data_IF_020253005822
#
_entry.id   IF_020253005822
#
_cell.length_a   1.000
_cell.length_b   1.000
_cell.length_c   1.000
_cell.angle_alpha   90.00
_cell.angle_beta   90.00
_cell.angle_gamma   90.00
#
_symmetry.space_group_name_H-M   'P 1'
#
loop_
_entity.id
_entity.type
_entity.pdbx_description
1 polymer ?
#
# COMPACT_ATOMS: atom_id res chain seq x y z
N UNK A 1 -64.97 1.17 21.21
CA UNK A 1 -64.04 2.06 21.59
C UNK A 1 -62.78 1.94 21.59
N UNK A 2 -61.57 1.93 21.12
CA UNK A 2 -60.52 1.74 21.47
C UNK A 2 -59.81 2.73 22.27
N UNK A 3 -59.36 2.49 23.29
CA UNK A 3 -59.06 2.89 24.34
C UNK A 3 -57.82 4.04 24.26
N UNK A 4 -58.30 5.34 24.14
CA UNK A 4 -57.74 6.72 23.68
C UNK A 4 -56.34 6.65 24.72
N UNK A 5 -56.59 5.98 26.00
CA UNK A 5 -55.28 5.94 26.44
C UNK A 5 -54.48 5.06 26.05
N UNK A 6 -54.82 3.98 25.78
CA UNK A 6 -53.40 2.81 25.03
C UNK A 6 -52.60 3.97 23.71
N UNK A 7 -52.93 4.52 23.03
CA UNK A 7 -52.96 5.06 21.66
C UNK A 7 -51.76 5.83 22.07
N UNK A 8 -52.27 6.85 23.47
CA UNK A 8 -51.10 8.51 23.42
C UNK A 8 -49.95 7.51 24.11
N UNK A 9 -50.26 6.28 24.88
CA UNK A 9 -48.73 5.64 25.65
C UNK A 9 -47.91 5.15 24.18
N UNK A 10 -48.68 4.65 23.60
CA UNK A 10 -48.04 4.14 22.02
C UNK A 10 -47.06 5.28 21.38
N UNK A 11 -47.70 6.26 21.39
CA UNK A 11 -47.21 7.05 20.81
C UNK A 11 -45.68 7.97 21.47
N UNK A 12 -46.48 8.18 23.06
CA UNK A 12 -45.11 8.50 23.81
C UNK A 12 -44.19 7.57 23.93
N UNK A 13 -44.29 6.41 23.94
CA UNK A 13 -42.81 5.28 23.44
C UNK A 13 -42.22 5.36 22.36
N UNK A 14 -43.06 5.62 21.15
CA UNK A 14 -42.56 5.59 19.93
C UNK A 14 -41.48 6.94 19.90
N UNK A 15 -41.90 7.80 20.55
CA UNK A 15 -41.52 9.21 20.59
C UNK A 15 -40.12 9.18 21.09
N UNK A 16 -40.11 8.86 22.72
CA UNK A 16 -39.04 8.08 23.45
C UNK A 16 -38.08 7.18 23.18
N UNK A 17 -38.66 6.25 22.19
CA UNK A 17 -37.40 5.78 21.26
C UNK A 17 -36.51 6.17 20.38
N UNK A 18 -37.62 6.93 19.52
CA UNK A 18 -36.80 7.60 18.49
C UNK A 18 -35.48 8.93 19.50
N UNK A 19 -35.70 9.35 20.26
CA UNK A 19 -35.44 9.96 20.80
C UNK A 19 -33.91 9.81 21.22
N UNK A 20 -34.10 8.28 21.77
CA UNK A 20 -32.62 7.25 22.15
C UNK A 20 -31.95 7.34 21.28
N UNK A 21 -32.65 6.81 20.59
CA UNK A 21 -31.89 6.24 19.11
C UNK A 21 -31.39 7.74 18.63
N UNK A 22 -31.88 8.68 18.33
CA UNK A 22 -31.45 10.43 17.87
C UNK A 22 -29.91 10.43 18.37
N UNK A 23 -30.56 10.40 20.13
CA UNK A 23 -29.24 10.61 20.98
C UNK A 23 -28.02 9.92 20.47
N UNK A 24 -28.37 8.63 20.44
CA UNK A 24 -27.22 7.51 20.83
C UNK A 24 -26.26 7.53 18.57
N UNK A 25 -27.19 7.94 18.05
CA UNK A 25 -26.49 8.65 16.53
C UNK A 25 -25.63 9.39 16.88
N UNK A 26 -26.37 11.06 17.09
CA UNK A 26 -25.32 11.65 17.58
C UNK A 26 -24.38 11.82 18.21
N UNK A 27 -24.12 10.84 19.36
CA UNK A 27 -23.12 10.51 20.80
C UNK A 27 -22.36 9.71 19.12
N UNK A 28 -22.48 8.35 18.82
CA UNK A 28 -21.70 7.71 17.81
C UNK A 28 -21.05 8.60 16.54
N UNK A 29 -22.16 9.80 15.83
CA UNK A 29 -21.21 10.55 15.24
C UNK A 29 -20.43 11.19 16.18
N UNK A 30 -20.49 11.95 16.69
CA UNK A 30 -19.63 12.94 17.52
C UNK A 30 -18.18 12.20 18.33
N UNK A 31 -18.58 11.13 18.13
CA UNK A 31 -17.44 9.67 19.06
C UNK A 31 -16.40 9.34 17.99
N UNK A 32 -17.20 9.85 16.54
CA UNK A 32 -16.49 9.09 15.09
C UNK A 32 -15.99 10.75 15.30
N UNK A 33 -16.10 11.43 15.09
CA UNK A 33 -15.87 12.90 14.97
C UNK A 33 -14.31 13.34 15.96
N UNK A 34 -14.64 13.19 16.91
CA UNK A 34 -13.56 13.52 18.18
C UNK A 34 -12.36 12.67 18.12
N UNK A 35 -12.85 11.02 17.93
CA UNK A 35 -11.55 10.17 17.29
C UNK A 35 -10.97 10.71 15.85
N UNK A 36 -11.42 11.31 15.38
CA UNK A 36 -10.65 11.79 14.52
C UNK A 36 -10.34 13.24 14.21
N UNK A 37 -10.30 14.28 15.19
CA UNK A 37 -9.72 14.95 15.55
C UNK A 37 -7.85 15.26 15.54
N UNK A 38 -7.47 15.49 14.99
CA UNK A 38 -5.70 14.93 14.34
C UNK A 38 -5.12 15.29 15.62
N UNK A 39 -5.09 15.95 16.55
CA UNK A 39 -4.32 16.46 17.20
C UNK A 39 -4.63 15.45 18.55
N UNK A 40 -6.16 14.97 19.12
CA UNK A 40 -5.82 13.88 20.23
C UNK A 40 -5.50 12.77 20.12
N UNK A 41 -5.37 12.55 18.04
CA UNK A 41 -5.07 11.35 17.76
C UNK A 41 -3.14 11.10 18.17
N UNK A 42 -2.70 12.13 17.81
CA UNK A 42 -1.36 12.57 17.77
C UNK A 42 -0.79 12.45 19.03
N UNK A 43 -1.56 13.29 20.32
CA UNK A 43 -0.62 12.91 21.30
C UNK A 43 -0.78 11.35 22.03
N UNK A 44 -2.30 10.94 21.39
CA UNK A 44 -2.28 9.06 22.04
C UNK A 44 -0.84 8.66 21.35
N UNK A 45 -0.86 8.69 19.75
CA UNK A 45 0.18 7.90 18.76
C UNK A 45 1.64 8.57 18.96
N UNK A 46 2.00 9.87 19.44
CA UNK A 46 3.08 10.51 19.51
C UNK A 46 3.83 10.65 18.24
N UNK A 47 2.80 10.48 17.30
CA UNK A 47 3.35 10.59 15.74
C UNK A 47 3.40 12.31 15.70
N UNK A 48 4.71 13.14 15.10
CA UNK A 48 4.69 14.42 14.86
C UNK A 48 5.05 14.33 13.36
N UNK A 49 4.36 14.68 12.50
CA UNK A 49 5.56 14.69 10.88
C UNK A 49 5.82 16.39 11.02
N UNK A 50 7.24 15.97 10.62
CA UNK A 50 8.18 17.02 10.57
C UNK A 50 7.59 18.01 9.69
N UNK A 51 7.64 19.27 9.23
CA UNK A 51 6.54 20.03 8.64
C UNK A 51 8.28 20.25 7.49
N UNK A 52 8.03 18.92 6.48
CA UNK A 52 9.14 19.27 4.70
C UNK A 52 8.80 20.35 4.05
N UNK A 53 9.25 21.06 3.45
CA UNK A 53 8.82 22.22 3.17
C UNK A 53 9.16 21.46 1.33
N UNK A 54 7.96 22.29 0.47
CA UNK A 54 7.75 21.75 -0.91
C UNK A 54 8.72 21.66 -1.98
N UNK A 55 9.87 21.30 -1.75
CA UNK A 55 10.43 20.52 -3.19
C UNK A 55 10.57 18.94 -2.38
N UNK A 56 10.48 18.76 -1.86
CA UNK A 56 10.93 17.14 -1.46
C UNK A 56 10.44 15.45 -2.20
N UNK A 57 9.12 15.94 -2.39
CA UNK A 57 7.81 14.71 -2.52
C UNK A 57 7.37 13.96 -3.70
N UNK A 58 8.97 14.01 -4.86
CA UNK A 58 8.92 13.57 -5.76
C UNK A 58 9.65 12.26 -5.87
N UNK A 59 10.71 12.17 -5.21
CA UNK A 59 11.33 10.74 -4.96
C UNK A 59 10.94 10.15 -3.38
N UNK A 60 10.82 8.75 -3.55
CA UNK A 60 10.50 8.05 -2.31
C UNK A 60 11.34 6.80 -2.64
N UNK A 61 11.34 6.45 -1.23
CA UNK A 61 12.58 4.94 -0.66
C UNK A 61 11.28 4.52 0.35
N UNK A 62 11.32 3.37 0.28
CA UNK A 62 9.84 2.48 0.89
C UNK A 62 10.87 1.60 1.21
N UNK A 63 11.27 1.35 3.01
CA UNK A 63 11.95 0.16 3.17
C UNK A 63 11.55 -0.26 4.43
N UNK A 64 11.41 -1.89 4.76
CA UNK A 64 10.84 -2.23 5.92
C UNK A 64 11.47 -3.67 6.16
N UNK A 65 11.24 -4.23 7.43
CA UNK A 65 11.32 -5.69 7.91
C UNK A 65 10.60 -6.52 6.75
N UNK A 66 10.43 -7.91 6.80
CA UNK A 66 9.27 -8.32 6.13
C UNK A 66 8.01 -8.20 7.42
N UNK A 67 6.81 -8.71 6.94
CA UNK A 67 5.77 -8.53 7.61
C UNK A 67 5.86 -7.14 8.79
N UNK A 68 6.00 -6.09 8.31
CA UNK A 68 5.75 -5.14 8.97
C UNK A 68 4.47 -4.14 8.04
N UNK A 69 3.59 -4.63 7.51
CA UNK A 69 2.85 -4.33 6.62
C UNK A 69 3.48 -3.08 5.48
N UNK A 70 4.18 -3.59 4.96
CA UNK A 70 5.21 -2.83 3.90
C UNK A 70 4.76 -2.60 2.72
N UNK A 71 3.80 -3.82 2.66
CA UNK A 71 2.95 -3.36 1.01
C UNK A 71 1.96 -2.68 1.11
N UNK A 72 1.29 -2.67 1.96
CA UNK A 72 0.39 -1.33 2.30
C UNK A 72 0.58 -0.34 2.08
N UNK A 73 1.76 0.14 2.76
CA UNK A 73 2.77 1.29 3.11
C UNK A 73 3.08 1.76 1.81
N UNK A 74 3.64 0.85 0.92
CA UNK A 74 4.04 1.16 -0.48
C UNK A 74 2.66 1.37 -0.97
N UNK A 75 1.86 0.88 -1.42
CA UNK A 75 0.76 1.08 -1.91
C UNK A 75 0.33 2.35 -1.63
N UNK A 76 -0.15 2.53 -0.41
CA UNK A 76 -0.56 4.05 0.14
C UNK A 76 0.47 5.58 -0.18
N UNK A 77 1.85 5.33 -0.64
CA UNK A 77 2.58 5.97 -1.10
C UNK A 77 2.33 6.09 -2.21
N UNK A 78 2.43 5.11 -2.73
CA UNK A 78 2.07 5.59 -3.89
C UNK A 78 0.86 5.90 -4.94
N UNK A 79 -0.10 5.32 -4.39
CA UNK A 79 -1.49 6.05 -4.65
C UNK A 79 -1.67 7.52 -4.36
N UNK A 80 -0.82 7.87 -3.21
CA UNK A 80 -0.72 9.69 -2.66
C UNK A 80 0.45 10.30 -4.12
N UNK A 81 1.46 9.58 -4.14
CA UNK A 81 2.21 10.13 -5.07
C UNK A 81 1.45 10.34 -6.25
N UNK A 82 0.73 9.46 -6.83
CA UNK A 82 0.33 9.65 -8.42
C UNK A 82 -0.59 10.76 -8.05
N UNK A 83 -1.61 10.72 -7.20
CA UNK A 83 -2.76 11.57 -6.77
C UNK A 83 -1.81 13.40 -6.58
N UNK A 84 -1.02 13.34 -5.77
CA UNK A 84 -0.06 14.58 -5.49
C UNK A 84 0.31 15.00 -6.95
N UNK A 85 0.70 14.15 -8.08
CA UNK A 85 1.27 14.23 -9.32
C UNK A 85 0.43 14.72 -10.33
N UNK A 86 -0.88 13.74 -10.00
CA UNK A 86 -1.84 14.19 -10.64
C UNK A 86 -2.51 15.86 -10.46
N UNK A 87 -2.40 16.54 -9.52
CA UNK A 87 -2.80 17.45 -9.26
C UNK A 87 -1.82 18.65 -9.62
N UNK A 88 -0.51 18.67 -9.56
CA UNK A 88 0.30 19.47 -9.45
C UNK A 88 1.03 19.45 -10.40
N UNK A 89 1.33 18.41 -10.64
CA UNK A 89 2.54 18.16 -12.15
C UNK A 89 1.87 17.01 -13.12
N UNK A 90 0.76 17.18 -13.69
CA UNK A 90 -0.05 16.07 -14.67
C UNK A 90 0.70 15.93 -15.46
N UNK A 91 1.32 16.80 -16.27
CA UNK A 91 2.79 16.32 -17.18
C UNK A 91 3.70 15.33 -17.28
N UNK A 92 3.81 15.14 -15.73
CA UNK A 92 4.86 14.04 -15.51
C UNK A 92 4.02 12.56 -14.97
N UNK A 93 2.50 12.27 -15.21
CA UNK A 93 1.70 11.86 -14.79
C UNK A 93 1.95 10.43 -15.31
N UNK A 94 2.20 10.15 -16.87
CA UNK A 94 2.93 9.44 -17.46
C UNK A 94 3.64 8.32 -17.61
N UNK A 95 4.88 9.25 -17.03
CA UNK A 95 6.35 9.24 -16.31
C UNK A 95 6.02 8.70 -14.76
N UNK A 96 4.94 9.05 -13.94
CA UNK A 96 5.42 8.31 -12.77
C UNK A 96 5.16 6.83 -12.14
N UNK A 97 6.58 6.41 -11.81
CA UNK A 97 7.04 5.28 -11.22
C UNK A 97 6.76 4.51 -9.80
N UNK A 98 6.07 3.07 -9.76
CA UNK A 98 5.80 3.04 -8.55
C UNK A 98 6.10 1.27 -8.42
N UNK A 99 7.53 1.45 -7.94
CA UNK A 99 8.36 0.08 -8.48
C UNK A 99 8.54 -0.48 -6.80
N UNK A 100 8.72 -1.99 -7.15
CA UNK A 100 9.13 -3.09 -6.01
C UNK A 100 10.51 -3.53 -6.43
N UNK A 101 11.95 -2.60 -5.52
CA UNK A 101 13.14 -3.15 -6.17
C UNK A 101 13.19 -4.88 -5.70
N UNK A 102 13.26 -5.83 -6.45
CA UNK A 102 13.04 -7.17 -6.48
C UNK A 102 15.18 -7.28 -6.01
N UNK A 103 14.86 -8.43 -4.99
CA UNK A 103 17.07 -8.85 -5.11
C UNK A 103 16.69 -9.88 -6.18
N UNK A 104 17.32 -9.57 -6.81
CA UNK A 104 17.46 -10.87 -7.64
C UNK A 104 18.55 -11.92 -6.99
N UNK A 105 18.35 -12.71 -7.31
CA UNK A 105 19.29 -14.05 -6.33
C UNK A 105 20.56 -14.18 -6.19
N UNK A 106 21.23 -14.13 -7.95
CA UNK A 106 22.15 -14.42 -8.16
C UNK A 106 23.13 -13.06 -8.65
N UNK A 107 22.57 -11.64 -8.70
CA UNK A 107 23.45 -10.99 -8.35
C UNK A 107 24.80 -10.52 -7.52
N UNK A 108 26.22 -10.20 -8.70
CA UNK A 108 27.24 -10.36 -8.08
C UNK A 108 27.05 -8.87 -7.52
N UNK A 109 28.51 -8.87 -6.42
CA UNK A 109 28.26 -7.47 -5.46
C UNK A 109 28.59 -6.37 -6.34
N UNK A 110 29.24 -6.54 -7.09
CA UNK A 110 29.49 -5.42 -8.32
C UNK A 110 27.77 -4.68 -9.27
N UNK A 111 26.90 -5.71 -9.45
CA UNK A 111 25.78 -5.17 -10.10
C UNK A 111 24.32 -5.72 -8.91
N UNK A 112 25.09 -5.52 -7.58
CA UNK A 112 23.95 -4.98 -6.43
C UNK A 112 24.33 -3.45 -6.16
N UNK A 113 25.85 -3.05 -7.01
CA UNK A 113 25.62 -1.45 -7.30
C UNK A 113 25.38 -1.42 -8.70
N UNK A 114 25.42 -2.52 -9.35
CA UNK A 114 24.22 -1.77 -10.68
C UNK A 114 22.63 -1.52 -10.31
N UNK A 115 22.44 -2.17 -9.19
CA UNK A 115 20.72 -2.41 -8.41
C UNK A 115 21.01 -0.80 -8.03
N UNK A 116 22.14 -0.03 -7.98
CA UNK A 116 21.80 1.57 -8.06
C UNK A 116 20.82 2.19 -8.69
N UNK A 117 20.49 1.83 -9.20
CA UNK A 117 19.39 2.17 -10.60
C UNK A 117 17.57 2.73 -10.50
N UNK A 118 17.27 2.62 -9.02
CA UNK A 118 16.02 2.91 -9.06
C UNK A 118 15.23 4.15 -8.78
N UNK A 119 16.06 5.42 -8.48
CA UNK A 119 15.87 6.45 -8.71
C UNK A 119 16.64 7.12 -10.34
N UNK A 120 16.10 6.56 -11.01
CA UNK A 120 16.91 7.21 -12.27
C UNK A 120 16.96 8.40 -12.68
N UNK A 121 15.91 9.08 -12.38
CA UNK A 121 15.86 10.55 -13.12
C UNK A 121 15.18 11.45 -12.29
N UNK A 122 16.08 13.04 -11.98
CA UNK A 122 15.60 13.82 -11.43
C UNK A 122 14.62 14.07 -11.59
N UNK A 123 14.13 14.57 -12.83
CA UNK A 123 12.80 14.87 -13.53
C UNK A 123 11.31 13.75 -13.68
N UNK A 124 11.58 12.72 -12.77
CA UNK A 124 10.46 11.69 -12.89
C UNK A 124 10.15 11.11 -11.45
N UNK A 125 9.24 11.45 -11.27
CA UNK A 125 8.40 11.12 -9.76
C UNK A 125 8.48 9.64 -9.34
N UNK A 126 8.59 9.11 -8.47
CA UNK A 126 9.18 7.57 -8.47
C UNK A 126 8.88 7.33 -6.71
N UNK A 127 8.40 6.25 -6.78
CA UNK A 127 8.14 5.59 -5.30
C UNK A 127 8.91 3.92 -5.43
N UNK A 128 10.24 3.58 -4.91
CA UNK A 128 10.57 2.19 -4.81
C UNK A 128 10.12 1.61 -3.29
N UNK A 129 10.12 0.45 -3.48
CA UNK A 129 10.23 -0.25 -2.42
C UNK A 129 11.10 -1.25 -2.29
N UNK A 130 12.10 -1.92 -1.07
CA UNK A 130 12.97 -2.56 -0.89
C UNK A 130 12.67 -3.57 0.16
N UNK A 131 13.37 -4.54 0.58
CA UNK A 131 13.13 -5.44 1.86
C UNK A 131 14.53 -5.67 1.86
N UNK A 132 15.71 -5.40 0.95
CA UNK A 132 17.29 -5.95 0.95
C UNK A 132 17.89 -5.01 1.22
N UNK A 133 17.43 -3.89 1.26
CA UNK A 133 18.62 -2.46 1.39
C UNK A 133 17.93 -1.45 2.45
N UNK A 134 18.79 -1.35 3.47
CA UNK A 134 18.42 0.07 4.21
C UNK A 134 18.79 1.77 3.50
N UNK A 135 18.35 2.45 3.82
CA UNK A 135 18.46 3.88 3.25
C UNK A 135 20.40 3.87 3.52
N UNK A 136 20.95 4.23 2.36
CA UNK A 136 22.11 4.71 1.97
C UNK A 136 22.37 6.04 1.77
N UNK A 137 22.70 6.91 2.32
CA UNK A 137 23.38 8.56 1.87
C UNK A 137 24.14 8.60 0.82
N UNK A 138 25.10 7.83 0.44
CA UNK A 138 25.78 7.93 -1.04
C UNK A 138 24.76 6.93 -1.84
N UNK A 139 23.78 6.75 -1.90
CA UNK A 139 22.62 6.04 -2.61
C UNK A 139 22.02 6.88 -3.49
N UNK A 140 20.58 7.01 -1.85
CA UNK A 140 19.75 7.90 -1.95
C UNK A 140 19.99 9.89 -2.19
N UNK A 141 19.25 10.27 -3.24
CA UNK A 141 19.46 11.39 -3.25
C UNK A 141 19.12 12.30 -2.07
N UNK A 142 19.62 13.62 -1.54
CA UNK A 142 18.97 14.48 -0.41
C UNK A 142 17.94 15.39 -0.07
N UNK A 143 17.10 14.66 -1.79
CA UNK A 143 15.86 15.50 -2.07
C UNK A 143 15.00 13.57 -1.69
N UNK A 144 15.34 12.60 -1.48
CA UNK A 144 14.52 11.64 -1.48
C UNK A 144 14.40 11.69 -0.05
N UNK A 145 12.60 11.46 0.12
CA UNK A 145 11.76 10.81 1.08
C UNK A 145 11.72 9.67 1.55
N UNK A 146 12.07 8.99 2.63
CA UNK A 146 12.29 7.89 3.23
C UNK A 146 10.96 7.50 3.77
N UNK A 147 10.00 6.20 3.56
CA UNK A 147 8.93 5.83 4.33
C UNK A 147 9.49 4.37 4.76
N UNK A 148 9.18 4.15 5.65
CA UNK A 148 9.55 2.49 6.82
C UNK A 148 8.48 2.30 7.18
N UNK A 149 8.68 0.89 8.05
CA UNK A 149 7.23 0.32 8.53
C UNK A 149 8.47 -0.50 10.07
N UNK A 150 7.65 -0.35 10.89
CA UNK A 150 8.10 -0.99 12.11
C UNK A 150 7.50 -2.06 13.08
N UNK A 151 7.65 -2.79 13.94
CA UNK A 151 6.52 -3.71 14.37
C UNK A 151 5.87 -3.07 15.60
N UNK A 152 6.76 -2.67 16.00
CA UNK A 152 6.20 -1.39 17.66
C UNK A 152 6.38 0.18 17.42
N UNK A 153 5.41 1.22 18.33
CA UNK A 153 6.13 2.32 18.52
C UNK A 153 7.63 2.40 18.78
N UNK A 154 7.77 1.71 19.63
CA UNK A 154 9.47 1.93 19.98
C UNK A 154 10.48 2.00 19.12
N UNK A 155 10.54 0.69 18.26
CA UNK A 155 10.92 0.73 17.39
C UNK A 155 10.91 1.31 16.16
N UNK A 156 9.50 1.96 15.89
CA UNK A 156 9.11 3.34 14.92
C UNK A 156 10.02 4.45 15.38
N UNK A 157 9.96 4.89 16.63
CA UNK A 157 10.32 6.22 17.10
C UNK A 157 11.96 5.83 17.24
N UNK A 158 12.71 4.92 17.88
CA UNK A 158 14.32 4.59 17.40
C UNK A 158 14.55 4.48 15.83
N UNK A 159 14.13 4.10 15.13
CA UNK A 159 13.69 3.87 13.43
C UNK A 159 14.24 5.63 12.83
N UNK A 160 13.21 6.68 13.14
CA UNK A 160 12.73 8.04 13.01
C UNK A 160 14.06 8.66 13.30
N UNK A 161 14.67 8.19 14.48
CA UNK A 161 15.55 9.00 15.38
C UNK A 161 17.24 8.46 14.57
N UNK A 162 17.00 7.48 14.31
CA UNK A 162 18.26 6.54 13.55
C UNK A 162 17.90 7.02 11.80
N UNK A 163 17.06 7.61 11.27
CA UNK A 163 17.23 8.16 10.20
C UNK A 163 17.81 9.30 9.91
N UNK A 164 17.22 10.43 11.08
CA UNK A 164 17.19 11.55 11.10
C UNK A 164 18.77 11.93 11.38
N UNK A 165 19.23 11.21 12.56
CA UNK A 165 20.20 10.92 12.73
C UNK A 165 21.79 10.86 11.45
N UNK A 166 20.96 10.01 10.37
CA UNK A 166 22.02 9.60 9.15
C UNK A 166 21.21 11.03 8.37
N UNK A 167 20.57 12.13 8.61
CA UNK A 167 20.13 13.14 7.25
C UNK A 167 19.45 13.09 6.25
N UNK A 168 18.49 11.84 6.99
CA UNK A 168 17.44 11.44 5.45
C UNK A 168 16.45 12.15 6.00
N UNK A 169 15.48 12.86 4.99
CA UNK A 169 14.19 13.08 5.04
C UNK A 169 13.44 12.02 5.25
N UNK A 170 12.44 12.15 6.17
CA UNK A 170 11.48 10.97 6.89
C UNK A 170 10.32 11.11 6.40
N UNK A 171 9.56 10.49 5.64
CA UNK A 171 7.88 11.00 5.45
C UNK A 171 7.43 10.66 6.59
N UNK A 172 6.80 8.86 6.63
CA UNK A 172 6.25 8.19 8.18
C UNK A 172 7.33 7.03 8.13
N UNK A 173 6.76 6.74 9.67
CA UNK A 173 7.31 5.33 10.20
C UNK A 173 6.05 4.45 10.58
N UNK A 174 5.36 3.76 9.88
CA UNK A 174 4.45 3.02 10.22
C UNK A 174 4.72 1.68 11.29
N UNK A 175 3.83 1.78 12.50
CA UNK A 175 3.95 1.07 13.11
C UNK A 175 3.08 0.03 13.20
N UNK A 176 3.32 -1.70 14.03
CA UNK A 176 1.81 -2.25 13.60
C UNK A 176 0.70 -1.68 14.98
N UNK A 177 1.40 -1.51 16.46
CA UNK A 177 0.68 -1.35 17.04
C UNK A 177 0.01 -0.31 16.95
N UNK A 178 0.14 1.02 16.51
CA UNK A 178 -0.69 2.11 15.87
C UNK A 178 -1.49 1.65 14.75
N UNK A 179 -1.28 0.75 13.98
CA UNK A 179 -1.86 0.42 12.85
C UNK A 179 -3.32 -0.52 13.03
N UNK A 180 -2.86 -1.09 14.10
CA UNK A 180 -3.73 -1.89 14.87
C UNK A 180 -4.77 -1.53 15.70
N UNK A 181 -3.96 -0.36 16.31
CA UNK A 181 -5.01 0.77 17.19
C UNK A 181 -6.41 1.84 16.28
N UNK A 182 -5.64 2.60 15.39
CA UNK A 182 -6.49 3.82 14.58
C UNK A 182 -6.92 2.92 13.44
N UNK A 183 -6.51 1.84 12.66
CA UNK A 183 -6.98 1.11 11.70
C UNK A 183 -6.26 2.20 10.09
N UNK A 184 -6.61 1.68 8.88
CA UNK A 184 -6.42 2.11 7.92
C UNK A 184 -6.74 3.30 7.51
N UNK A 185 -7.96 3.99 8.05
CA UNK A 185 -8.52 4.99 7.76
C UNK A 185 -7.41 6.35 8.38
N UNK A 186 -7.07 6.33 9.48
CA UNK A 186 -6.22 7.48 9.51
C UNK A 186 -4.48 7.44 8.99
N UNK A 187 -4.31 6.36 8.38
CA UNK A 187 -3.12 6.12 7.71
C UNK A 187 -3.01 7.01 6.58
N UNK A 188 -4.36 7.05 6.24
CA UNK A 188 -4.76 7.79 4.46
C UNK A 188 -4.92 9.50 4.77
N UNK A 189 -5.27 9.30 6.08
CA UNK A 189 -4.95 10.61 6.62
C UNK A 189 -3.55 11.79 6.75
N UNK A 190 -2.84 11.12 7.21
CA UNK A 190 -1.47 10.89 7.24
C UNK A 190 -0.61 10.78 6.07
N UNK A 191 -1.30 10.50 5.19
CA UNK A 191 -0.64 10.05 3.41
C UNK A 191 -1.28 11.85 3.11
N UNK A 192 -2.35 11.63 2.72
CA UNK A 192 -3.34 13.02 2.64
C UNK A 192 -2.70 14.14 3.08
N UNK A 193 -2.72 14.64 4.09
CA UNK A 193 -1.76 15.70 4.93
C UNK A 193 -0.19 15.79 4.23
N UNK A 194 0.56 14.44 4.13
CA UNK A 194 1.90 14.40 3.91
C UNK A 194 1.81 14.87 2.49
N UNK A 195 1.31 14.84 1.61
CA UNK A 195 1.24 14.80 0.32
C UNK A 195 0.36 15.86 -0.30
N UNK A 196 -0.12 16.84 0.65
CA UNK A 196 -1.44 18.06 0.44
C UNK A 196 -2.86 17.44 -0.63
N UNK A 197 -2.98 16.63 -0.20
CA UNK A 197 -4.63 15.88 -0.90
C UNK A 197 -5.37 16.83 0.11
N UNK A 198 -6.59 17.06 -1.02
CA UNK A 198 -7.87 16.84 -0.47
C UNK A 198 -8.86 15.87 0.01
N UNK A 199 -9.47 16.60 0.71
CA UNK A 199 -10.52 15.72 1.08
C UNK A 199 -11.19 15.07 0.38
N UNK A 200 -11.79 15.13 -0.67
CA UNK A 200 -11.97 14.04 -1.73
C UNK A 200 -10.68 13.48 -1.84
N UNK A 201 -10.09 13.25 -2.55
CA UNK A 201 -8.92 12.55 -2.36
C UNK A 201 -8.52 11.67 -1.35
N UNK A 202 -8.81 11.71 -0.07
CA UNK A 202 -9.00 11.32 0.97
C UNK A 202 -10.06 9.94 1.19
N UNK A 203 -11.60 10.51 0.46
CA UNK A 203 -12.83 9.42 0.11
C UNK A 203 -12.03 8.82 -0.34
N UNK A 204 -11.53 8.98 -1.58
CA UNK A 204 -10.98 7.99 -3.03
C UNK A 204 -10.37 7.35 -2.72
N UNK A 205 -9.58 7.05 -1.77
CA UNK A 205 -8.37 6.61 -1.03
C UNK A 205 -9.02 5.68 0.01
N UNK A 206 -9.84 6.08 0.65
CA UNK A 206 -11.10 5.45 2.24
C UNK A 206 -11.18 4.12 1.00
N UNK A 207 -12.34 4.16 0.27
CA UNK A 207 -13.16 3.50 -0.56
C UNK A 207 -11.90 2.46 -1.22
N UNK A 208 -11.14 2.76 -1.73
CA UNK A 208 -10.10 2.06 -2.61
C UNK A 208 -8.92 1.05 -1.79
N UNK A 209 -8.92 1.67 -0.28
CA UNK A 209 -8.04 0.98 0.24
C UNK A 209 -8.85 -0.37 1.21
N UNK A 210 -10.32 0.43 1.58
CA UNK A 210 -10.57 -0.66 2.14
C UNK A 210 -10.91 -2.20 1.31
N UNK A 211 -11.42 -2.05 -0.01
CA UNK A 211 -11.37 -3.48 -0.72
C UNK A 211 -9.99 -3.88 -1.12
N UNK A 212 -9.11 -3.06 -1.61
CA UNK A 212 -7.64 -3.45 -2.11
C UNK A 212 -6.67 -4.45 -0.58
N UNK A 213 -7.37 -3.68 0.62
CA UNK A 213 -6.64 -4.88 1.82
C UNK A 213 -7.64 -6.23 1.48
N UNK A 214 -9.01 -6.65 1.65
CA UNK A 214 -9.37 -7.36 1.75
C UNK A 214 -9.22 -7.69 0.77
N UNK A 215 -9.13 -7.83 -0.74
CA UNK A 215 -8.65 -8.62 -1.57
C UNK A 215 -7.04 -9.27 -1.52
N UNK A 216 -6.22 -8.61 -0.72
CA UNK A 216 -4.84 -8.66 -0.56
C UNK A 216 -5.04 -9.71 0.54
N UNK A 217 -5.82 -9.64 1.82
CA UNK A 217 -6.00 -10.95 2.65
C UNK A 217 -6.55 -11.92 2.03
N UNK A 218 -7.29 -11.97 1.45
CA UNK A 218 -8.41 -12.88 0.84
C UNK A 218 -8.35 -13.39 -0.53
N UNK A 219 -7.38 -12.83 -1.26
CA UNK A 219 -6.81 -13.56 -2.76
C UNK A 219 -5.54 -13.48 -2.96
N UNK A 220 -5.09 -13.94 -3.99
CA UNK A 220 -3.63 -13.58 -4.48
C UNK A 220 -2.54 -14.81 -3.62
N UNK A 221 -1.33 -14.22 -4.30
CA UNK A 221 -0.29 -14.48 -3.65
C UNK A 221 -0.19 -14.49 -2.49
N UNK A 222 -0.27 -12.87 -1.87
CA UNK A 222 -0.38 -12.64 -0.58
C UNK A 222 -1.32 -12.84 0.37
N UNK A 223 -2.18 -13.86 -0.29
CA UNK A 223 -3.63 -14.15 0.80
C UNK A 223 -3.11 -15.15 1.94
N UNK A 224 -3.96 -14.80 3.37
CA UNK A 224 -3.48 -14.85 4.22
C UNK A 224 -3.60 -16.58 4.48
N UNK A 225 -3.03 -16.54 5.52
CA UNK A 225 -2.37 -18.34 5.78
C UNK A 225 -3.80 -19.33 6.22
N UNK A 226 -4.18 -18.04 7.11
CA UNK A 226 -5.61 -19.05 7.85
C UNK A 226 -6.48 -18.58 6.95
N UNK A 227 -6.58 -17.76 5.65
CA UNK A 227 -7.73 -18.65 5.07
C UNK A 227 -7.39 -19.12 3.81
N UNK A 228 -5.89 -19.11 3.72
CA UNK A 228 -5.87 -20.65 2.68
C UNK A 228 -6.08 -22.01 3.01
N UNK A 229 -5.89 -22.23 4.38
CA UNK A 229 -6.05 -23.08 5.44
C UNK A 229 -7.73 -23.18 5.37
N UNK A 230 -8.70 -22.49 5.70
CA UNK A 230 -9.99 -22.48 5.42
C UNK A 230 -10.45 -23.32 4.10
N UNK A 231 -9.92 -22.51 2.84
CA UNK A 231 -10.07 -23.37 1.94
C UNK A 231 -9.50 -24.58 1.39
N UNK A 232 -8.74 -25.53 2.31
CA UNK A 232 -8.61 -26.61 1.76
C UNK A 232 -9.52 -27.42 2.11
N UNK A 233 -9.60 -28.74 1.86
CA UNK A 233 -10.25 -29.88 2.17
C UNK A 233 -10.31 -29.99 3.57
N UNK A 234 -11.38 -31.01 4.54
CA UNK A 234 -11.20 -31.30 6.07
C UNK A 234 -9.59 -32.13 6.03
N UNK A 235 -9.30 -33.13 5.25
CA UNK A 235 -8.24 -33.72 5.22
C UNK A 235 -7.22 -33.59 5.30
N UNK A 236 -7.36 -32.33 4.68
CA UNK A 236 -5.49 -31.36 4.47
C UNK A 236 -5.62 -30.17 5.87
N UNK A 237 -6.74 -29.80 6.54
CA UNK A 237 -6.71 -28.43 7.00
C UNK A 237 -6.06 -28.83 8.19
N UNK A 238 -5.09 -27.65 8.46
CA UNK A 238 -3.94 -27.26 9.90
C UNK A 238 -4.89 -27.41 10.91
N UNK A 239 -4.69 -28.42 11.74
CA UNK A 239 -5.36 -28.27 13.35
C UNK A 239 -5.10 -27.24 13.98
N UNK A 240 -6.21 -26.66 14.65
CA UNK A 240 -5.25 -25.36 15.62
C UNK A 240 -5.22 -24.06 14.83
N UNK A 241 -4.84 -24.39 13.68
CA UNK A 241 -5.70 -22.91 12.97
C UNK A 241 -6.92 -22.39 13.23
N UNK A 242 -6.61 -20.88 13.01
CA UNK A 242 -7.59 -19.90 13.73
C UNK A 242 -8.56 -20.04 12.22
N UNK A 243 -9.96 -19.73 12.19
CA UNK A 243 -10.48 -19.23 10.81
C UNK A 243 -9.77 -17.55 11.06
N UNK A 244 -9.77 -17.12 9.70
CA UNK A 244 -9.84 -15.95 9.24
C UNK A 244 -10.77 -15.03 9.69
N UNK A 245 -10.12 -13.66 9.74
CA UNK A 245 -11.25 -12.81 10.77
C UNK A 245 -12.65 -12.74 10.03
N UNK A 246 -12.41 -12.54 8.23
CA UNK A 246 -13.42 -11.98 7.53
C UNK A 246 -13.57 -12.96 6.39
N UNK A 247 -12.72 -13.46 5.58
CA UNK A 247 -12.55 -13.91 4.36
C UNK A 247 -13.66 -14.59 4.59
N UNK A 248 -13.87 -15.68 5.15
CA UNK A 248 -14.65 -16.80 4.85
C UNK A 248 -16.21 -16.07 4.73
N UNK A 249 -16.55 -15.09 5.27
CA UNK A 249 -18.00 -14.28 4.80
C UNK A 249 -18.48 -13.44 4.15
N UNK A 250 -17.17 -13.24 3.51
CA UNK A 250 -17.52 -12.14 2.33
C UNK A 250 -17.84 -12.76 0.64
N UNK A 251 -18.06 -12.04 0.19
CA UNK A 251 -18.45 -12.54 -1.31
C UNK A 251 -17.44 -11.69 -1.73
N UNK A 252 -16.47 -12.66 -2.54
CA UNK A 252 -15.24 -12.24 -2.78
C UNK A 252 -15.39 -11.37 -4.06
N UNK A 253 -16.23 -11.98 -4.80
CA UNK A 253 -16.43 -11.63 -6.16
C UNK A 253 -17.45 -10.09 -6.32
N UNK A 254 -18.17 -10.16 -5.18
CA UNK A 254 -18.39 -8.76 -5.22
C UNK A 254 -17.46 -7.96 -4.73
N UNK A 255 -16.33 -8.17 -4.04
CA UNK A 255 -15.84 -7.24 -3.46
C UNK A 255 -14.97 -6.88 -4.46
N UNK A 256 -14.05 -8.27 -5.74
CA UNK A 256 -13.72 -7.50 -6.34
C UNK A 256 -14.18 -6.79 -7.87
N UNK A 257 -15.61 -6.70 -7.90
CA UNK A 257 -16.17 -5.96 -9.04
C UNK A 257 -16.62 -4.70 -8.67
N UNK A 258 -16.67 -4.36 -6.96
CA UNK A 258 -17.07 -2.93 -6.30
C UNK A 258 -15.37 -2.26 -6.59
N UNK A 259 -14.22 -2.81 -6.45
CA UNK A 259 -12.77 -2.48 -6.03
C UNK A 259 -12.56 -2.05 -7.93
N UNK A 260 -12.74 -2.96 -8.89
CA UNK A 260 -12.47 -2.62 -10.42
C UNK A 260 -13.10 -1.36 -10.53
N UNK A 261 -14.41 -1.23 -9.92
CA UNK A 261 -15.54 -0.06 -11.01
C UNK A 261 -15.01 0.93 -9.73
N UNK A 262 -14.47 0.74 -9.02
CA UNK A 262 -14.08 2.02 -7.82
C UNK A 262 -13.08 3.30 -8.85
N UNK A 263 -13.86 4.80 -8.41
CA UNK A 263 -12.87 5.42 -9.20
C UNK A 263 -11.66 5.81 -9.39
N UNK A 264 -10.96 5.75 -8.43
CA UNK A 264 -9.45 5.42 -8.10
C UNK A 264 -8.60 4.13 -9.14
N UNK A 265 -9.73 3.02 -8.90
CA UNK A 265 -9.16 2.24 -9.66
C UNK A 265 -9.16 2.68 -11.05
N UNK A 266 -9.88 2.88 -11.60
CA UNK A 266 -10.10 3.24 -13.21
C UNK A 266 -9.12 4.09 -13.52
N UNK A 267 -8.93 5.26 -12.45
CA UNK A 267 -7.48 6.83 -13.16
C UNK A 267 -6.67 5.79 -12.77
N UNK A 268 -6.16 4.75 -12.19
CA UNK A 268 -5.04 4.17 -11.96
C UNK A 268 -4.60 3.12 -13.15
N UNK A 269 -5.62 2.61 -13.50
CA UNK A 269 -5.69 1.59 -14.37
C UNK A 269 -5.43 2.11 -15.85
N UNK A 270 -5.68 3.76 -16.53
CA UNK A 270 -4.92 4.08 -17.48
C UNK A 270 -3.96 4.59 -17.64
N UNK A 271 -3.21 4.33 -16.68
CA UNK A 271 -1.34 4.71 -16.27
C UNK A 271 -0.63 3.74 -16.60
N UNK A 272 -0.18 3.13 -17.43
CA UNK A 272 0.64 1.77 -17.55
C UNK A 272 1.46 1.35 -16.12
N UNK A 273 2.72 2.64 -15.82
CA UNK A 273 3.66 2.43 -14.81
C UNK A 273 3.35 2.55 -13.64
N UNK A 274 1.95 2.52 -13.27
CA UNK A 274 1.17 2.67 -11.53
C UNK A 274 0.33 1.56 -11.55
N UNK A 275 -0.47 1.29 -12.91
CA UNK A 275 -1.81 -0.16 -12.73
C UNK A 275 -0.90 -1.23 -12.20
N UNK A 276 0.06 -1.77 -12.43
CA UNK A 276 0.20 -2.97 -11.01
C UNK A 276 -0.48 -2.39 -9.79
N UNK A 277 -0.47 -1.37 -9.43
CA UNK A 277 -0.79 -1.20 -7.76
C UNK A 277 -2.18 -1.79 -7.40
N UNK A 278 -2.86 -1.53 -8.60
CA UNK A 278 -4.35 -2.39 -8.53
C UNK A 278 -4.00 -3.65 -8.40
N UNK A 279 -3.14 -4.49 -8.29
CA UNK A 279 -3.00 -6.23 -8.31
C UNK A 279 -3.26 -6.02 -6.84
N UNK A 280 -3.42 -7.21 -6.35
CA UNK A 280 -3.15 -7.38 -4.58
C UNK A 280 -1.89 -7.76 -4.32
N UNK A 281 -0.79 -8.05 -5.69
CA UNK A 281 0.55 -8.22 -5.30
C UNK A 281 1.19 -8.29 -7.04
N UNK A 282 2.28 -7.60 -6.87
CA UNK A 282 3.26 -7.56 -7.84
C UNK A 282 3.37 -9.17 -8.83
N UNK A 283 3.09 -9.88 -8.65
CA UNK A 283 2.95 -10.87 -9.43
C UNK A 283 1.53 -12.03 -9.63
N UNK A 284 0.35 -11.33 -8.92
CA UNK A 284 -0.96 -11.62 -9.40
C UNK A 284 -1.04 -11.02 -10.89
N UNK A 285 -2.52 -11.33 -11.63
CA UNK A 285 -2.95 -11.06 -12.58
C UNK A 285 -3.67 -9.58 -12.81
N UNK A 286 -4.65 -9.38 -13.79
CA UNK A 286 -5.07 -8.25 -13.56
C UNK A 286 -6.50 -9.07 -13.12
N UNK A 287 -7.48 -7.70 -11.99
CA UNK A 287 -8.49 -8.30 -11.48
C UNK A 287 -9.14 -8.42 -12.90
N UNK A 288 -10.65 -8.89 -13.17
CA UNK A 288 -11.86 -9.16 -14.13
C UNK A 288 -13.11 -9.20 -13.58
N UNK A 289 -12.86 -9.16 -12.25
CA UNK A 289 -14.15 -9.42 -11.76
C UNK A 289 -14.48 -11.06 -11.02
N UNK A 290 -13.53 -11.80 -11.66
CA UNK A 290 -13.50 -13.11 -11.48
C UNK A 290 -12.06 -13.63 -10.77
N UNK A 291 -11.26 -12.72 -10.84
CA UNK A 291 -9.72 -13.54 -10.55
C UNK A 291 -9.80 -14.00 -9.17
N UNK A 292 -10.22 -13.66 -8.32
CA UNK A 292 -10.00 -14.00 -6.88
C UNK A 292 -10.66 -15.28 -6.53
N UNK A 293 -11.97 -15.29 -7.30
CA UNK A 293 -12.82 -16.69 -7.35
C UNK A 293 -12.14 -17.75 -8.17
N UNK A 294 -11.51 -17.49 -9.16
CA UNK A 294 -10.43 -18.52 -9.78
C UNK A 294 -9.40 -18.75 -9.22
N UNK A 295 -8.29 -17.95 -8.13
CA UNK A 295 -7.42 -18.07 -7.48
C UNK A 295 -7.72 -18.81 -6.45
N UNK A 296 -9.15 -18.72 -5.71
CA UNK A 296 -9.21 -19.69 -4.36
C UNK A 296 -9.87 -20.50 -4.55
N UNK A 297 -10.35 -21.22 -5.76
CA UNK A 297 -10.64 -22.51 -6.91
C UNK A 297 -9.87 -23.19 -6.81
N UNK A 298 -8.42 -22.62 -7.36
CA UNK A 298 -7.21 -23.01 -7.60
C UNK A 298 -6.25 -23.33 -6.43
N UNK A 299 -6.45 -22.37 -5.22
CA UNK A 299 -5.78 -23.05 -3.88
C UNK A 299 -6.79 -24.16 -3.96
N UNK A 300 -8.12 -24.30 -3.30
CA UNK A 300 -9.05 -25.63 -3.02
C UNK A 300 -8.53 -26.88 -3.67
N UNK A 301 -8.06 -26.53 -5.49
CA UNK A 301 -7.51 -27.79 -6.11
C UNK A 301 -6.27 -28.48 -6.03
N UNK A 302 -5.60 -27.47 -5.67
CA UNK A 302 -3.96 -27.94 -5.84
C UNK A 302 -3.24 -27.96 -4.51
N UNK A 303 -4.22 -27.41 -3.51
CA UNK A 303 -3.01 -27.69 -2.20
C UNK A 303 -1.96 -27.46 -2.02
N UNK A 304 -1.91 -26.09 -3.03
CA UNK A 304 0.18 -25.86 -2.96
C UNK A 304 0.22 -24.34 -2.12
N UNK A 305 1.54 -24.11 -2.63
CA UNK A 305 1.42 -22.79 -2.20
C UNK A 305 1.40 -21.88 -3.24
N UNK A 306 0.94 -20.59 -3.02
CA UNK A 306 0.99 -19.88 -4.52
C UNK A 306 1.49 -19.83 -5.66
N UNK A 307 2.86 -19.69 -5.48
CA UNK A 307 3.58 -19.52 -6.76
C UNK A 307 3.31 -20.80 -7.44
N UNK A 308 2.93 -22.41 -7.36
CA UNK A 308 1.97 -23.09 -7.78
C UNK A 308 0.84 -22.98 -8.71
N UNK A 309 -0.35 -21.95 -7.63
CA UNK A 309 -1.65 -21.84 -7.78
C UNK A 309 -1.33 -20.71 -9.05
N UNK A 310 -0.66 -19.72 -8.91
CA UNK A 310 -0.42 -18.82 -10.43
C UNK A 310 0.14 -19.44 -11.99
N UNK A 311 1.42 -20.07 -11.36
CA UNK A 311 1.32 -21.34 -12.57
C UNK A 311 0.60 -21.96 -13.30
N UNK A 312 -0.42 -22.85 -12.39
CA UNK A 312 -1.85 -23.33 -12.52
C UNK A 312 -3.15 -22.34 -13.48
N UNK A 313 -3.15 -21.12 -12.69
CA UNK A 313 -4.13 -20.20 -13.48
C UNK A 313 -3.50 -19.93 -14.97
N UNK A 314 -2.01 -19.48 -14.90
CA UNK A 314 -1.87 -19.24 -16.41
C UNK A 314 -1.71 -20.35 -17.29
N UNK A 315 -1.57 -21.62 -17.01
CA UNK A 315 -1.84 -22.82 -17.26
C UNK A 315 -2.99 -23.05 -17.79
N UNK A 316 -4.27 -22.51 -17.15
CA UNK A 316 -5.80 -22.59 -17.37
C UNK A 316 -6.59 -21.91 -17.94
N UNK A 317 -5.93 -20.52 -17.86
CA UNK A 317 -6.58 -19.16 -18.17
C UNK A 317 -5.29 -18.66 -19.28
N UNK A 318 -5.03 -18.87 -20.13
CA UNK A 318 -4.17 -18.50 -21.31
C UNK A 318 -4.26 -17.49 -21.88
N UNK A 319 -5.51 -17.01 -22.38
CA UNK A 319 -5.75 -15.19 -22.35
C UNK A 319 -5.82 -14.46 -21.61
N UNK A 320 -5.52 -14.93 -20.36
CA UNK A 320 -4.69 -13.55 -19.55
C UNK A 320 -3.37 -13.71 -20.32
N UNK A 321 -3.42 -12.40 -20.88
CA UNK A 321 -1.73 -12.40 -21.86
C UNK A 321 -1.25 -11.91 -20.46
N UNK A 322 -0.21 -12.64 -19.96
CA UNK A 322 1.10 -12.47 -19.75
C UNK A 322 1.94 -11.61 -20.19
N UNK A 323 1.57 -10.07 -20.36
CA UNK A 323 2.37 -9.18 -21.28
C UNK A 323 3.90 -8.61 -20.44
N UNK A 324 3.87 -9.17 -19.28
CA UNK A 324 4.83 -8.44 -17.75
C UNK A 324 5.21 -9.58 -17.19
N UNK A 325 6.13 -10.20 -17.69
CA UNK A 325 7.53 -10.31 -17.42
C UNK A 325 8.48 -11.48 -18.53
N UNK A 326 8.62 -10.41 -19.37
CA UNK A 326 10.16 -10.41 -19.85
C UNK A 326 11.05 -9.97 -19.45
N UNK A 327 12.13 -10.55 -18.79
CA UNK A 327 12.86 -10.11 -18.00
C UNK A 327 14.16 -9.27 -19.02
N UNK A 328 13.85 -9.09 -20.64
CA UNK A 328 13.97 -8.76 -21.55
C UNK A 328 13.11 -7.28 -21.76
N UNK A 329 12.20 -7.46 -21.52
CA UNK A 329 11.51 -5.84 -21.28
C UNK A 329 11.59 -5.41 -19.97
N UNK A 330 12.93 -4.86 -19.62
CA UNK A 330 13.19 -3.63 -19.10
C UNK A 330 12.56 -2.46 -20.14
N UNK A 331 12.12 -1.59 -19.58
CA UNK A 331 10.93 -0.89 -20.48
C UNK A 331 12.14 0.27 -20.58
N UNK A 332 13.10 0.15 -20.69
CA UNK A 332 14.90 0.81 -20.99
C UNK A 332 15.09 -0.10 -21.72
N UNK A 333 14.91 -0.66 -22.35
CA UNK A 333 15.96 -1.97 -22.66
C UNK A 333 15.90 -1.28 -24.47
N UNK A 334 15.25 0.15 -24.68
CA UNK A 334 15.32 0.89 -26.07
C UNK A 334 16.19 1.93 -25.80
N UNK A 335 17.08 2.19 -24.73
CA UNK A 335 18.04 3.64 -24.67
C UNK A 335 19.20 3.15 -24.45
N UNK A 336 19.90 2.34 -24.77
CA UNK A 336 21.47 1.79 -24.44
C UNK A 336 22.33 2.84 -25.68
N UNK A 337 21.99 3.25 -26.43
CA UNK A 337 22.55 4.64 -27.37
C UNK A 337 22.37 6.16 -27.16
N UNK A 338 22.09 5.97 -25.33
CA UNK A 338 22.56 7.47 -25.28
C UNK A 338 23.13 8.05 -24.09
N UNK A 339 24.60 6.79 -23.91
CA UNK A 339 24.96 7.27 -22.56
C UNK A 339 26.10 6.86 -23.43
N UNK A 340 26.93 8.54 -23.67
CA UNK A 340 28.41 8.77 -23.68
C UNK A 340 29.28 7.88 -22.74
N UNK A 341 30.50 6.87 -23.67
CA UNK A 341 31.50 6.44 -22.82
C UNK A 341 31.81 6.78 -21.65
N UNK A 342 32.10 6.65 -20.49
CA UNK A 342 32.48 6.84 -19.57
C UNK A 342 34.20 6.47 -19.18
N UNK A 343 34.69 7.03 -20.35
CA UNK A 343 36.16 6.48 -20.09
C UNK A 343 36.43 7.78 -20.14
N UNK A 344 37.76 8.09 -19.06
CA UNK A 344 38.35 9.15 -18.60
C UNK A 344 37.85 9.79 -17.88
N UNK A 345 37.80 9.74 -16.11
CA UNK A 345 38.00 10.57 -15.27
C UNK A 345 39.55 10.16 -14.76
N UNK A 346 40.02 11.53 -14.82
CA UNK A 346 41.71 11.11 -13.93
C UNK A 346 41.66 11.27 -12.51
N UNK A 347 42.14 10.12 -11.98
CA UNK A 347 42.17 10.40 -10.31
C UNK A 347 43.33 11.68 -10.29
N UNK A 348 43.08 12.46 -9.84
CA UNK A 348 44.04 13.41 -8.70
C UNK A 348 44.06 12.92 -6.92
N UNK A 349 45.23 12.50 -6.65
CA UNK A 349 45.40 12.22 -5.76
C UNK A 349 46.44 12.98 -4.79
N UNK A 350 46.01 14.23 -4.10
CA UNK A 350 46.90 14.76 -3.23
C UNK A 350 45.98 15.99 -2.67
N UNK A 351 46.45 16.06 -1.17
CA UNK A 351 46.11 17.03 -0.32
C UNK A 351 45.15 16.66 0.58
N UNK A 352 45.42 16.35 2.11
CA UNK A 352 45.39 16.80 3.10
C UNK A 352 46.37 16.88 4.33
N UNK A 353 47.49 17.19 4.78
CA UNK A 353 48.34 17.50 5.55
C UNK A 353 48.07 19.04 6.17
N UNK A 354 47.62 18.96 7.41
CA UNK A 354 47.60 19.67 8.50
C UNK A 354 46.61 19.86 9.41
#
# INVERSE_FOLDING_TARGET
MVNRALFHNIVAMKLCLLVVLAIAVCHMLKYNELLFQPSAINEVTGHHFPALSPPTKLHIFEYGKPRTATTTQFNMVCVSLFLHIKIHYPELLNNTICNIAVAEKNVTSREKAAARFFLQRDDIPQAIKSHVHEPDPRILRNSTVVFTTAVSKTEANQTLANLAGKGFNVGLVQDKETMALVGLRWYIQQYAEFFNLTSQYITLMDEYFQDWDKLRQCCGMQMSKYFKNELLPASLKKVGMKQHQFCGEIDINEIENHFINNELYQLLDGYKLVRRINRPSVVDGDLDGTYCLRYNEAVRRTHTDGNKTIQLLNNIYPDIENHFYDERTNPLGGLEHLIPNAENIPHDSTVYSN
#
